data_IF_543938740781
#
_entry.id   IF_543938740781
#
_cell.length_a   1.000
_cell.length_b   1.000
_cell.length_c   1.000
_cell.angle_alpha   90.00
_cell.angle_beta   90.00
_cell.angle_gamma   90.00
#
_symmetry.space_group_name_H-M   'P 1'
#
loop_
_entity.id
_entity.type
_entity.pdbx_description
1 polymer ?
#
# COMPACT_ATOMS: atom_id res chain seq x y z
N UNK A 1 3.07 -7.06 21.76
CA UNK A 1 2.53 -5.49 21.49
C UNK A 1 3.42 -5.15 20.11
N UNK A 2 2.87 -4.59 19.06
CA UNK A 2 3.17 -4.41 17.34
C UNK A 2 4.05 -3.47 17.73
N UNK A 3 5.06 -3.40 16.81
CA UNK A 3 5.84 -2.22 16.67
C UNK A 3 5.29 -1.62 15.46
N UNK A 4 4.29 -0.73 15.65
CA UNK A 4 3.82 0.00 14.68
C UNK A 4 4.77 1.31 14.75
N UNK A 5 5.59 1.19 13.29
CA UNK A 5 6.52 2.40 12.93
C UNK A 5 5.47 3.54 13.15
N UNK A 6 5.44 4.38 14.21
CA UNK A 6 5.28 5.74 13.66
C UNK A 6 5.99 6.24 13.07
N UNK A 7 5.28 7.14 12.31
CA UNK A 7 5.85 8.45 11.44
C UNK A 7 6.60 9.54 12.15
N UNK A 8 8.11 9.74 11.78
CA UNK A 8 8.54 10.34 12.86
C UNK A 8 8.44 11.76 12.30
N UNK A 9 8.21 12.84 13.47
CA UNK A 9 8.35 13.96 13.07
C UNK A 9 6.70 14.76 12.56
N UNK A 10 5.58 13.72 12.76
CA UNK A 10 4.42 13.67 12.81
C UNK A 10 3.93 14.98 13.64
N UNK A 11 3.21 16.13 12.84
CA UNK A 11 2.30 16.88 13.36
C UNK A 11 1.25 17.30 12.82
N UNK A 12 -0.26 16.56 13.75
CA UNK A 12 -1.19 16.46 13.63
C UNK A 12 -1.71 17.77 13.32
N UNK A 13 -2.85 17.21 12.12
CA UNK A 13 -3.78 18.73 11.54
C UNK A 13 -4.76 18.73 12.73
N UNK A 14 -5.10 17.83 13.82
CA UNK A 14 -6.17 18.29 14.75
C UNK A 14 -5.73 17.49 15.94
N UNK A 15 -4.70 17.46 17.04
CA UNK A 15 -4.61 16.93 18.52
C UNK A 15 -5.43 16.22 18.85
N UNK A 16 -6.70 16.55 19.16
CA UNK A 16 -7.67 15.51 19.75
C UNK A 16 -8.28 14.25 18.95
N UNK A 17 -8.03 14.37 17.27
CA UNK A 17 -8.66 13.18 16.71
C UNK A 17 -7.73 12.20 16.24
N UNK A 18 -6.21 13.52 15.81
CA UNK A 18 -5.16 12.55 14.97
C UNK A 18 -3.96 12.33 16.04
N UNK A 19 -3.62 11.42 15.77
CA UNK A 19 -2.62 10.38 16.77
C UNK A 19 -1.76 9.48 16.05
N UNK A 20 -0.54 9.55 15.60
CA UNK A 20 0.38 9.07 14.89
C UNK A 20 0.42 7.52 15.91
N UNK A 21 0.42 6.20 14.51
CA UNK A 21 -0.14 6.71 13.18
C UNK A 21 -1.06 7.21 12.33
N UNK A 22 -2.08 6.66 13.29
CA UNK A 22 -3.68 7.06 13.08
C UNK A 22 -4.27 8.46 12.72
N UNK A 23 -5.12 8.77 11.83
CA UNK A 23 -5.40 9.76 11.59
C UNK A 23 -4.25 11.40 10.43
N UNK A 24 -4.66 12.14 10.60
CA UNK A 24 -3.45 12.87 9.59
C UNK A 24 -2.70 13.83 10.14
N UNK A 25 -1.62 13.54 9.65
CA UNK A 25 -0.50 13.75 9.55
C UNK A 25 0.59 14.96 8.64
N UNK A 26 1.27 15.69 9.35
CA UNK A 26 1.51 16.87 8.70
C UNK A 26 3.41 16.33 8.76
N UNK A 27 3.83 16.18 7.65
CA UNK A 27 5.36 15.80 8.07
C UNK A 27 6.69 16.72 7.40
N UNK A 28 8.06 16.59 7.54
CA UNK A 28 8.69 17.62 7.45
C UNK A 28 8.51 17.62 5.86
N UNK A 29 9.25 19.35 5.20
CA UNK A 29 9.16 19.51 4.14
C UNK A 29 10.25 18.82 3.31
N UNK A 30 10.09 18.72 2.27
CA UNK A 30 10.87 18.12 1.30
C UNK A 30 11.99 19.11 0.50
N UNK A 31 13.28 18.66 -0.41
CA UNK A 31 13.67 19.33 -1.69
C UNK A 31 12.69 19.82 -2.68
N UNK A 32 11.89 19.25 -3.22
CA UNK A 32 11.28 19.68 -4.16
C UNK A 32 9.97 20.55 -3.86
N UNK A 33 9.42 20.64 -5.25
CA UNK A 33 7.80 21.99 -5.35
C UNK A 33 6.78 21.23 -5.47
N UNK A 34 6.50 19.33 -5.08
CA UNK A 34 5.37 19.25 -5.55
C UNK A 34 4.83 19.00 -3.83
N UNK A 35 3.80 18.92 -4.06
CA UNK A 35 2.73 18.15 -2.82
C UNK A 35 2.30 17.35 -2.83
N UNK A 36 2.81 16.44 -2.26
CA UNK A 36 1.86 14.55 -1.64
C UNK A 36 1.29 14.32 -0.77
N UNK A 37 0.22 13.56 -0.80
CA UNK A 37 -0.29 13.29 0.23
C UNK A 37 -0.16 11.75 0.21
N UNK A 38 -0.33 10.74 1.21
CA UNK A 38 -0.14 9.66 1.34
C UNK A 38 -1.19 9.22 1.94
N UNK A 39 -2.44 8.13 1.17
CA UNK A 39 -3.78 7.56 2.05
C UNK A 39 -3.67 6.14 2.04
N UNK A 40 -3.96 5.77 3.13
CA UNK A 40 -4.68 4.32 2.99
C UNK A 40 -4.95 3.75 4.17
N UNK A 41 -4.30 2.45 4.62
CA UNK A 41 -4.47 1.52 6.14
C UNK A 41 -2.92 1.97 6.85
N UNK A 42 -2.88 1.03 7.79
CA UNK A 42 -1.37 0.66 8.02
C UNK A 42 -0.19 0.91 7.30
N UNK A 43 -0.68 0.50 6.15
CA UNK A 43 0.56 0.16 5.16
C UNK A 43 0.88 1.80 4.50
N UNK A 44 -0.21 2.91 5.29
CA UNK A 44 0.42 4.14 4.39
C UNK A 44 1.04 4.66 5.61
N UNK A 45 1.15 3.96 6.85
CA UNK A 45 1.82 4.32 7.91
C UNK A 45 3.35 3.25 7.62
N UNK A 46 3.28 1.90 7.59
CA UNK A 46 4.64 1.54 7.37
C UNK A 46 5.12 1.75 6.06
N UNK A 47 4.59 1.55 5.03
CA UNK A 47 5.46 2.53 3.43
C UNK A 47 5.68 3.67 3.74
N UNK A 48 4.93 5.06 4.00
CA UNK A 48 4.81 5.78 4.01
C UNK A 48 6.03 6.61 4.32
N UNK A 49 7.17 6.43 5.45
CA UNK A 49 8.50 6.14 5.62
C UNK A 49 9.40 5.97 4.49
N UNK A 50 9.16 4.89 3.81
CA UNK A 50 9.75 4.93 2.49
C UNK A 50 9.67 5.71 1.85
N UNK A 51 8.35 6.54 0.86
CA UNK A 51 8.23 7.33 0.60
C UNK A 51 8.37 8.83 0.95
N UNK A 52 8.37 8.81 2.26
CA UNK A 52 8.70 10.49 2.55
C UNK A 52 10.68 10.63 2.77
N UNK A 53 11.26 9.41 2.77
CA UNK A 53 13.20 9.10 2.81
C UNK A 53 13.44 8.96 1.15
N UNK A 54 12.85 8.19 0.58
CA UNK A 54 13.41 8.18 -0.71
C UNK A 54 13.16 9.19 -1.90
N UNK A 55 11.54 9.91 -1.61
CA UNK A 55 11.38 10.79 -2.95
C UNK A 55 11.11 12.49 -2.47
N UNK A 56 12.18 12.35 -1.48
CA UNK A 56 12.46 14.23 -0.67
C UNK A 56 12.56 14.95 -1.76
N UNK A 57 13.16 14.73 -2.79
CA UNK A 57 13.73 15.99 -3.64
C UNK A 57 12.98 16.13 -4.44
N UNK A 58 11.55 15.47 -4.58
CA UNK A 58 10.13 15.15 -5.43
C UNK A 58 9.20 16.42 -4.86
N UNK A 59 9.17 16.33 -3.62
CA UNK A 59 7.99 17.41 -2.73
C UNK A 59 8.38 18.64 -1.87
N UNK A 60 7.89 19.19 -1.69
CA UNK A 60 8.12 20.36 -1.17
C UNK A 60 7.28 20.23 0.24
N UNK A 61 5.91 19.69 0.14
CA UNK A 61 5.36 19.21 1.17
C UNK A 61 4.42 17.93 1.40
N UNK A 62 4.34 17.27 2.64
CA UNK A 62 3.54 16.11 2.19
C UNK A 62 3.11 15.55 3.48
N UNK A 63 2.10 14.95 3.24
CA UNK A 63 1.23 14.22 4.45
C UNK A 63 0.85 13.19 4.14
N UNK A 64 0.44 12.52 5.14
CA UNK A 64 -0.02 10.88 5.39
C UNK A 64 -1.31 11.31 6.10
N UNK A 65 -2.21 10.55 5.53
CA UNK A 65 -3.11 9.96 6.49
C UNK A 65 -3.66 8.60 6.37
N UNK A 66 -3.60 7.49 7.63
CA UNK A 66 -3.72 6.84 8.02
C UNK A 66 -4.97 6.17 8.84
N UNK A 67 -5.81 5.24 8.39
CA UNK A 67 -7.01 4.52 9.05
C UNK A 67 -6.91 2.98 9.08
N UNK A 68 -7.03 2.86 10.30
CA UNK A 68 -6.66 1.26 10.45
C UNK A 68 -7.39 0.33 9.61
N UNK A 69 -7.20 -0.78 8.83
CA UNK A 69 -7.44 -1.23 7.63
C UNK A 69 -8.47 -0.73 6.45
N UNK A 70 -8.88 0.50 6.77
CA UNK A 70 -9.79 0.83 5.98
C UNK A 70 -8.69 1.11 4.10
N UNK A 71 -9.56 0.43 3.60
CA UNK A 71 -8.61 0.60 1.89
C UNK A 71 -9.29 2.26 1.41
N UNK A 72 -8.83 3.05 0.58
CA UNK A 72 -9.30 4.37 -0.33
C UNK A 72 -10.19 4.11 -0.83
N UNK A 73 -10.17 2.88 -1.86
CA UNK A 73 -10.92 2.25 -2.77
C UNK A 73 -11.94 1.77 -2.99
N UNK A 74 -11.61 0.95 -1.55
CA UNK A 74 -13.04 -0.41 -1.22
C UNK A 74 -13.54 -0.09 0.21
N UNK A 75 -14.55 -0.37 0.51
CA UNK A 75 -15.53 -0.06 1.90
C UNK A 75 -15.39 -1.38 2.19
N UNK A 76 -13.98 -1.69 3.64
CA UNK A 76 -13.96 -2.69 3.68
C UNK A 76 -14.70 -2.93 4.99
N UNK A 77 -15.50 -4.30 4.97
CA UNK A 77 -16.77 -4.82 5.46
C UNK A 77 -15.83 -4.86 6.71
N UNK A 78 -15.60 -4.76 7.74
CA UNK A 78 -14.95 -5.14 8.94
C UNK A 78 -15.18 -4.00 10.31
N UNK A 79 -14.61 -4.73 11.58
CA UNK A 79 -14.15 -4.29 12.77
C UNK A 79 -14.17 -3.10 12.92
N UNK A 80 -12.40 -3.51 12.73
CA UNK A 80 -11.40 -1.83 12.47
C UNK A 80 -11.77 -0.67 11.51
N UNK A 81 -13.04 -0.92 10.72
CA UNK A 81 -13.39 0.00 9.48
C UNK A 81 -14.59 -0.06 9.49
N UNK A 82 -15.41 0.05 10.52
CA UNK A 82 -17.06 0.07 11.10
C UNK A 82 -17.77 1.11 10.31
N UNK A 83 -17.04 2.37 10.23
CA UNK A 83 -17.28 3.63 9.44
C UNK A 83 -17.05 3.95 8.13
N UNK A 84 -16.93 2.78 7.28
CA UNK A 84 -16.38 2.91 6.14
C UNK A 84 -16.12 3.81 5.50
N UNK A 85 -17.26 4.00 4.69
CA UNK A 85 -18.14 5.28 4.10
C UNK A 85 -17.69 6.58 4.92
N UNK A 86 -17.91 6.70 5.61
CA UNK A 86 -17.38 8.22 6.41
C UNK A 86 -15.59 8.47 6.34
N UNK A 87 -15.16 7.47 6.23
CA UNK A 87 -13.42 7.44 6.48
C UNK A 87 -13.15 7.33 4.80
N UNK A 88 -13.82 6.70 4.11
CA UNK A 88 -13.59 7.04 2.56
C UNK A 88 -13.65 8.50 2.42
N UNK A 89 -15.04 9.02 3.09
CA UNK A 89 -15.48 10.35 2.62
C UNK A 89 -14.36 11.60 3.41
N UNK A 90 -13.57 10.79 3.76
CA UNK A 90 -12.43 12.11 4.99
C UNK A 90 -11.33 11.60 3.78
N UNK A 91 -10.98 10.70 3.24
CA UNK A 91 -9.84 10.22 2.43
C UNK A 91 -10.09 12.08 1.31
N UNK A 92 -11.46 11.90 0.67
CA UNK A 92 -11.79 12.59 -0.29
C UNK A 92 -11.78 14.20 0.23
N UNK A 93 -12.40 14.45 1.51
CA UNK A 93 -11.97 15.73 2.55
C UNK A 93 -10.31 16.54 2.16
N UNK A 94 -9.45 15.27 2.62
CA UNK A 94 -8.04 15.78 2.70
C UNK A 94 -7.24 15.78 1.42
N UNK A 95 -7.97 15.19 0.24
CA UNK A 95 -7.59 15.60 -0.58
C UNK A 95 -8.35 16.69 -1.30
N UNK A 96 -9.22 17.35 -0.76
CA UNK A 96 -10.01 18.72 -1.01
C UNK A 96 -9.18 19.68 -0.24
N UNK A 97 -8.76 19.35 1.04
CA UNK A 97 -8.15 20.71 1.96
C UNK A 97 -7.07 20.19 1.50
N UNK A 98 -6.21 19.70 1.36
CA UNK A 98 -4.77 19.99 1.49
C UNK A 98 -4.32 20.07 0.29
N UNK A 99 -5.18 19.31 -0.69
CA UNK A 99 -4.70 19.83 -2.68
C UNK A 99 -3.49 19.49 -2.98
N UNK A 100 -2.93 17.81 -2.93
CA UNK A 100 -1.96 17.94 -3.09
C UNK A 100 -1.69 17.23 -4.85
N UNK A 101 -0.80 17.36 -5.20
CA UNK A 101 -0.28 17.35 -7.11
C UNK A 101 0.02 16.09 -6.85
N UNK A 102 0.69 15.33 -6.10
CA UNK A 102 0.22 13.68 -6.33
C UNK A 102 -0.20 12.63 -5.10
N UNK A 103 -1.01 11.93 -5.62
CA UNK A 103 -1.61 11.16 -4.43
C UNK A 103 -1.15 9.72 -4.69
N UNK A 104 -0.53 9.14 -3.15
CA UNK A 104 -0.19 7.94 -2.90
C UNK A 104 -1.54 7.16 -2.48
N UNK A 105 -1.69 5.90 -3.24
CA UNK A 105 -2.63 5.22 -2.47
C UNK A 105 -2.16 3.62 -2.02
N UNK A 106 -1.75 3.76 -0.46
CA UNK A 106 -0.83 3.06 -0.17
C UNK A 106 -1.33 1.92 0.74
N UNK A 107 -2.34 1.01 0.67
CA UNK A 107 -2.99 0.30 1.38
C UNK A 107 -2.44 -1.11 1.07
N UNK A 108 -2.77 -2.26 2.08
CA UNK A 108 -2.39 -3.57 1.70
C UNK A 108 -3.88 -4.00 1.63
N UNK A 109 -4.84 -5.17 0.98
CA UNK A 109 -6.20 -4.90 0.71
C UNK A 109 -6.04 -6.41 1.51
N UNK A 110 -7.41 -5.61 2.50
CA UNK A 110 -7.88 -7.03 3.45
C UNK A 110 -8.38 -7.56 3.32
N UNK A 111 -8.97 -8.00 1.89
CA UNK A 111 -9.47 -9.11 1.54
C UNK A 111 -9.46 -9.19 0.06
N UNK A 112 -8.00 -9.64 -0.17
CA UNK A 112 -7.65 -9.34 -1.49
C UNK A 112 -8.09 -10.84 -2.86
N UNK A 113 -8.53 -11.89 -2.10
CA UNK A 113 -8.76 -12.97 -2.78
C UNK A 113 -10.17 -12.98 -3.28
N UNK A 114 -10.89 -12.07 -3.08
CA UNK A 114 -12.72 -11.60 -3.40
C UNK A 114 -12.49 -12.03 -4.89
N UNK A 115 -13.32 -13.49 -5.08
CA UNK A 115 -13.86 -13.66 -6.43
C UNK A 115 -13.97 -12.55 -7.16
N UNK A 116 -13.99 -12.03 -8.66
CA UNK A 116 -13.99 -11.69 -9.63
C UNK A 116 -15.74 -12.03 -9.77
N UNK A 117 -16.57 -10.92 -9.96
CA UNK A 117 -18.26 -10.81 -10.47
C UNK A 117 -18.14 -11.55 -11.83
N UNK A 118 -18.32 -12.09 -12.33
CA UNK A 118 -18.50 -12.44 -13.78
C UNK A 118 -16.71 -13.30 -14.34
N UNK A 119 -16.67 -13.12 -15.82
CA UNK A 119 -15.77 -13.13 -16.64
C UNK A 119 -14.74 -12.15 -16.84
N UNK A 120 -15.51 -11.13 -16.88
CA UNK A 120 -14.60 -9.54 -17.17
C UNK A 120 -14.24 -8.70 -15.61
N UNK A 121 -13.15 -8.47 -15.83
CA UNK A 121 -12.84 -7.38 -14.26
C UNK A 121 -13.39 -6.00 -14.63
N UNK A 122 -14.32 -6.16 -15.68
CA UNK A 122 -14.65 -4.61 -16.16
C UNK A 122 -16.20 -4.41 -15.12
N UNK A 123 -16.72 -5.79 -15.79
CA UNK A 123 -18.60 -5.99 -15.18
C UNK A 123 -18.38 -6.19 -13.26
N UNK A 124 -17.57 -6.56 -12.73
CA UNK A 124 -17.23 -6.72 -11.42
C UNK A 124 -17.80 -5.45 -10.61
N UNK A 125 -18.43 -5.97 -9.15
CA UNK A 125 -18.99 -4.46 -9.14
C UNK A 125 -17.95 -4.04 -7.72
N UNK A 126 -17.10 -4.75 -7.16
CA UNK A 126 -16.13 -4.33 -6.93
C UNK A 126 -15.21 -3.49 -7.46
N UNK A 127 -14.87 -3.99 -8.65
CA UNK A 127 -14.21 -3.16 -9.28
C UNK A 127 -14.74 -1.62 -9.73
N UNK A 128 -16.17 -2.22 -10.32
CA UNK A 128 -16.64 -0.71 -10.45
C UNK A 128 -17.11 0.39 -9.82
N UNK A 129 -16.49 -0.13 -8.14
CA UNK A 129 -17.17 0.94 -7.22
C UNK A 129 -15.33 1.83 -7.04
N UNK A 130 -14.39 0.71 -7.00
CA UNK A 130 -12.86 1.40 -7.27
C UNK A 130 -12.81 2.51 -7.78
N UNK A 131 -13.41 1.75 -9.38
CA UNK A 131 -13.25 3.21 -10.19
C UNK A 131 -13.96 4.55 -9.97
N UNK A 132 -15.36 4.31 -9.72
CA UNK A 132 -16.10 5.63 -9.44
C UNK A 132 -15.12 6.39 -8.51
N UNK A 133 -14.63 5.84 -6.76
CA UNK A 133 -13.75 6.63 -6.11
C UNK A 133 -12.53 6.76 -6.81
N UNK A 134 -11.24 6.37 -7.74
CA UNK A 134 -10.83 6.91 -8.21
C UNK A 134 -10.87 7.90 -8.74
N UNK A 135 -11.40 7.80 -9.72
CA UNK A 135 -12.34 8.89 -10.42
C UNK A 135 -12.43 10.20 -10.10
N UNK A 136 -13.01 10.26 -8.65
CA UNK A 136 -13.21 11.23 -7.46
C UNK A 136 -11.81 12.21 -7.42
N UNK A 137 -10.86 11.38 -7.20
CA UNK A 137 -9.47 11.31 -6.72
C UNK A 137 -8.44 12.07 -8.02
N UNK A 138 -8.80 11.21 -8.92
CA UNK A 138 -7.68 11.65 -10.26
C UNK A 138 -7.97 13.29 -11.05
N UNK A 139 -9.62 13.46 -10.68
CA UNK A 139 -9.94 15.18 -11.23
C UNK A 139 -9.09 15.80 -10.32
N UNK A 140 -8.79 15.91 -8.86
CA UNK A 140 -8.35 16.95 -7.90
C UNK A 140 -6.88 16.67 -8.06
N UNK A 141 -5.70 15.84 -8.84
CA UNK A 141 -4.87 15.71 -8.33
C UNK A 141 -3.50 15.24 -10.36
N UNK A 142 -2.60 15.64 -9.88
CA UNK A 142 -1.86 15.32 -11.12
C UNK A 142 -1.40 13.94 -11.31
N UNK A 143 -1.68 13.39 -10.60
CA UNK A 143 -0.92 11.95 -10.31
C UNK A 143 -1.33 11.19 -9.30
N UNK A 144 -1.50 9.92 -9.51
CA UNK A 144 -2.07 9.10 -8.52
C UNK A 144 -0.98 7.60 -8.40
N UNK A 145 -0.48 7.30 -7.21
CA UNK A 145 0.43 6.57 -7.50
C UNK A 145 -0.54 5.10 -6.49
N UNK A 146 -0.38 3.96 -7.30
CA UNK A 146 -1.41 2.44 -6.33
C UNK A 146 -0.15 1.64 -6.33
N UNK A 147 -0.22 1.30 -4.99
CA UNK A 147 0.35 0.38 -4.50
C UNK A 147 -0.52 -1.38 -4.99
N UNK A 148 0.13 -2.11 -5.37
CA UNK A 148 -0.47 -3.15 -6.57
C UNK A 148 -0.85 -4.05 -4.99
N UNK A 149 -1.68 -5.04 -5.27
CA UNK A 149 -1.83 -6.02 -4.34
C UNK A 149 -0.72 -7.06 -4.35
N UNK A 150 -0.67 -8.10 -3.29
CA UNK A 150 0.49 -9.23 -2.34
C UNK A 150 -0.62 -9.86 -1.77
N UNK A 151 0.10 -11.21 -1.63
CA UNK A 151 -0.66 -12.09 -0.99
C UNK A 151 -0.61 -11.68 0.60
N UNK A 152 -1.82 -11.97 1.08
CA UNK A 152 -2.00 -11.80 2.46
C UNK A 152 -1.54 -13.09 3.27
N UNK A 153 -0.39 -12.40 4.05
CA UNK A 153 0.16 -13.43 5.14
C UNK A 153 -0.73 -13.68 6.26
N UNK A 154 -0.62 -15.27 6.80
CA UNK A 154 -0.71 -15.54 8.15
C UNK A 154 -0.51 -15.06 9.14
N UNK A 155 -0.95 -15.29 10.16
CA UNK A 155 0.11 -14.41 11.50
C UNK A 155 1.31 -15.62 11.47
N UNK A 156 2.48 -14.99 11.56
CA UNK A 156 3.63 -16.40 11.26
C UNK A 156 4.36 -16.10 12.35
N UNK A 157 3.85 -15.81 13.74
CA UNK A 157 4.35 -16.02 14.80
C UNK A 157 3.14 -17.67 14.99
N UNK A 158 2.26 -17.63 15.04
CA UNK A 158 1.62 -18.92 15.08
C UNK A 158 1.62 -19.55 13.77
N UNK A 159 2.09 -19.71 12.82
CA UNK A 159 2.83 -20.56 11.95
C UNK A 159 4.01 -20.82 12.37
N UNK A 160 5.27 -20.50 12.56
CA UNK A 160 6.59 -20.84 13.29
C UNK A 160 6.22 -21.36 14.73
N UNK A 161 5.60 -21.02 15.69
CA UNK A 161 5.42 -21.81 16.79
C UNK A 161 4.53 -23.19 16.41
N UNK A 162 3.74 -24.04 15.24
CA UNK A 162 3.18 -24.36 15.25
C UNK A 162 3.96 -25.56 14.53
N UNK A 163 4.97 -24.98 13.49
CA UNK A 163 5.91 -25.57 12.97
C UNK A 163 7.31 -26.01 13.80
N UNK A 164 7.59 -25.07 14.75
CA UNK A 164 8.20 -25.46 15.60
C UNK A 164 8.01 -27.22 16.43
N UNK A 165 6.62 -26.78 17.08
CA UNK A 165 6.16 -28.40 17.64
C UNK A 165 5.82 -29.16 16.91
N UNK A 166 5.62 -28.90 15.34
CA UNK A 166 5.65 -30.47 14.70
C UNK A 166 7.30 -30.82 13.95
N UNK A 167 8.27 -30.41 14.94
CA UNK A 167 10.00 -30.59 13.90
C UNK A 167 9.91 -30.12 12.75
N UNK A 168 9.70 -29.06 12.26
CA UNK A 168 9.58 -28.61 11.10
C UNK A 168 10.28 -27.11 10.82
N UNK A 169 10.90 -26.88 10.19
CA UNK A 169 11.97 -26.03 9.68
C UNK A 169 11.01 -24.86 9.17
N UNK A 170 11.38 -23.35 9.63
CA UNK A 170 11.49 -22.41 9.26
C UNK A 170 11.98 -22.00 7.83
N UNK A 171 11.22 -22.08 6.69
CA UNK A 171 11.59 -21.75 5.46
C UNK A 171 11.17 -20.82 4.71
N UNK A 172 12.03 -19.86 3.57
CA UNK A 172 11.38 -18.61 3.04
C UNK A 172 10.03 -19.01 2.27
N UNK A 173 9.53 -20.10 1.56
CA UNK A 173 8.78 -20.14 1.62
C UNK A 173 7.85 -20.94 2.57
N UNK A 174 6.36 -20.93 3.21
CA UNK A 174 5.68 -21.54 4.02
C UNK A 174 4.41 -21.66 3.48
N UNK A 175 3.72 -23.01 3.08
CA UNK A 175 2.17 -22.57 2.49
C UNK A 175 0.89 -22.47 3.29
N UNK A 176 1.36 -22.46 4.61
CA UNK A 176 0.16 -22.14 5.62
C UNK A 176 0.36 -20.35 5.91
N UNK A 177 1.48 -20.21 5.60
CA UNK A 177 1.68 -18.71 5.66
C UNK A 177 0.95 -17.78 4.67
N UNK A 178 0.35 -18.34 3.55
CA UNK A 178 -0.09 -17.67 3.13
C UNK A 178 -1.90 -18.04 3.33
N UNK A 179 -2.60 -16.74 3.79
CA UNK A 179 -3.98 -16.69 4.47
C UNK A 179 -4.76 -16.83 3.39
N UNK A 180 -4.41 -15.77 2.63
CA UNK A 180 -4.78 -15.41 0.89
C UNK A 180 -4.20 -15.25 -0.32
N UNK A 181 -4.62 -15.26 -1.02
CA UNK A 181 -4.07 -14.92 -2.74
C UNK A 181 -4.68 -13.81 -2.66
N UNK A 182 -3.50 -13.25 -3.78
CA UNK A 182 -4.02 -11.76 -4.52
C UNK A 182 -4.36 -11.83 -5.62
N UNK A 183 -4.30 -12.45 -6.48
CA UNK A 183 -4.48 -12.93 -7.90
C UNK A 183 -5.92 -11.66 -8.76
N UNK A 184 -6.85 -12.07 -7.69
CA UNK A 184 -8.26 -11.14 -8.17
C UNK A 184 -7.93 -9.63 -7.84
N UNK A 185 -7.38 -9.43 -6.88
CA UNK A 185 -7.17 -7.80 -6.36
C UNK A 185 -6.17 -7.64 -7.54
N UNK A 186 -5.38 -8.28 -8.04
CA UNK A 186 -4.09 -7.71 -9.44
C UNK A 186 -4.64 -7.56 -9.96
N UNK A 187 -5.92 -8.27 -10.62
CA UNK A 187 -6.35 -8.18 -12.06
C UNK A 187 -7.10 -7.07 -11.87
N UNK A 188 -7.98 -6.60 -11.03
CA UNK A 188 -8.49 -5.51 -10.72
C UNK A 188 -7.46 -4.24 -10.65
N UNK A 189 -6.49 -4.53 -9.94
CA UNK A 189 -5.64 -2.59 -10.45
C UNK A 189 -5.21 -3.17 -11.62
N UNK A 190 -4.59 -4.12 -11.97
CA UNK A 190 -3.83 -4.28 -13.63
C UNK A 190 -4.97 -3.57 -14.33
N UNK A 191 -6.57 -3.95 -14.60
CA UNK A 191 -7.41 -3.36 -14.83
C UNK A 191 -8.18 -2.04 -14.95
N UNK A 192 -7.50 -1.73 -13.14
CA UNK A 192 -7.65 0.01 -13.30
C UNK A 192 -6.46 0.82 -14.06
N UNK A 193 -5.53 0.10 -14.22
CA UNK A 193 -4.06 1.23 -15.03
C UNK A 193 -4.37 0.93 -16.25
N UNK A 194 -5.12 0.78 -16.79
CA UNK A 194 -5.33 0.25 -18.40
C UNK A 194 -6.50 1.61 -18.17
N UNK A 195 -7.29 1.73 -17.51
CA UNK A 195 -8.29 2.93 -17.60
C UNK A 195 -7.97 4.49 -17.23
N UNK A 196 -6.89 4.07 -16.32
CA UNK A 196 -6.49 5.67 -15.74
C UNK A 196 -5.25 6.14 -16.22
N UNK A 197 -5.52 7.24 -17.09
CA UNK A 197 -4.20 7.88 -17.47
C UNK A 197 -3.16 8.74 -16.77
N UNK A 198 -3.73 8.76 -14.84
CA UNK A 198 -2.98 9.72 -14.46
C UNK A 198 -2.05 8.29 -13.28
N UNK A 199 -2.62 7.33 -13.34
CA UNK A 199 -2.53 6.02 -12.79
C UNK A 199 -1.17 5.80 -13.06
N UNK A 200 -0.10 5.09 -11.58
CA UNK A 200 0.83 4.20 -11.84
C UNK A 200 1.02 3.47 -10.90
N UNK A 201 0.81 1.92 -10.99
CA UNK A 201 1.16 1.31 -10.04
C UNK A 201 2.21 0.20 -10.08
N UNK A 202 2.68 0.85 -8.86
CA UNK A 202 3.99 0.09 -8.28
C UNK A 202 3.62 -0.97 -7.47
N UNK A 203 4.59 -2.13 -8.01
CA UNK A 203 4.32 -3.83 -7.69
C UNK A 203 5.55 -4.10 -6.75
N UNK A 204 5.26 -4.23 -5.13
CA UNK A 204 6.35 -4.83 -4.29
C UNK A 204 6.11 -6.48 -4.85
N UNK A 205 5.61 -7.00 -5.18
CA UNK A 205 5.23 -8.60 -5.05
C UNK A 205 6.36 -9.55 -5.63
N UNK A 206 7.27 -8.61 -6.55
CA UNK A 206 7.94 -9.26 -7.46
C UNK A 206 9.54 -9.38 -6.50
N UNK A 207 9.43 -8.61 -5.97
CA UNK A 207 10.86 -8.40 -4.24
C UNK A 207 10.51 -9.68 -3.71
N UNK A 208 9.36 -10.28 -3.70
CA UNK A 208 9.31 -11.64 -2.78
C UNK A 208 9.00 -12.74 -3.33
N UNK A 209 9.24 -12.53 -4.50
CA UNK A 209 9.40 -13.85 -5.49
C UNK A 209 10.80 -14.47 -5.91
N UNK A 210 10.79 -15.80 -5.20
CA UNK A 210 11.77 -16.80 -5.52
C UNK A 210 11.49 -18.17 -6.09
N UNK A 211 12.11 -18.15 -7.51
CA UNK A 211 11.76 -19.08 -8.42
C UNK A 211 10.33 -19.68 -8.25
N UNK A 212 9.50 -18.32 -8.18
CA UNK A 212 8.24 -18.16 -8.86
C UNK A 212 7.28 -18.88 -7.31
N UNK A 213 7.73 -18.80 -6.38
CA UNK A 213 7.16 -18.67 -4.87
C UNK A 213 7.42 -17.43 -4.13
N UNK A 214 6.39 -16.55 -3.33
CA UNK A 214 6.05 -15.79 -2.95
C UNK A 214 6.83 -16.04 -1.17
N UNK A 215 7.97 -15.74 -0.85
CA UNK A 215 8.43 -15.83 0.00
C UNK A 215 8.45 -14.65 0.77
N UNK A 216 7.76 -15.56 2.58
CA UNK A 216 7.43 -14.65 4.05
C UNK A 216 8.43 -14.34 4.49
N UNK A 217 9.77 -15.46 4.72
CA UNK A 217 11.31 -15.21 5.12
C UNK A 217 12.25 -14.99 4.32
N UNK A 218 13.30 -14.50 5.03
CA UNK A 218 14.42 -14.72 4.22
C UNK A 218 15.16 -15.80 4.13
N UNK A 219 15.53 -16.39 2.91
CA UNK A 219 16.07 -17.99 3.18
C UNK A 219 17.12 -18.60 3.84
N UNK A 220 17.92 -17.06 3.77
CA UNK A 220 19.73 -17.31 4.82
C UNK A 220 19.50 -17.21 6.29
N UNK A 221 18.43 -15.89 6.36
CA UNK A 221 18.68 -15.55 7.93
C UNK A 221 17.47 -16.21 8.70
N UNK A 222 16.49 -16.71 7.95
CA UNK A 222 15.23 -17.08 8.38
C UNK A 222 14.30 -15.80 9.04
N UNK A 223 15.11 -14.57 9.07
CA UNK A 223 14.09 -13.42 9.48
C UNK A 223 12.68 -13.44 8.69
N UNK A 224 11.75 -13.00 9.15
CA UNK A 224 10.29 -12.56 8.98
C UNK A 224 10.70 -11.37 7.83
N UNK A 225 9.99 -11.54 6.70
CA UNK A 225 9.78 -10.13 6.27
C UNK A 225 8.36 -9.34 6.31
N UNK A 226 7.38 -10.33 7.42
CA UNK A 226 6.36 -9.38 8.14
C UNK A 226 6.16 -9.64 9.37
N UNK A 227 5.56 -8.87 10.25
CA UNK A 227 5.05 -9.23 11.68
C UNK A 227 3.78 -9.81 11.89
N UNK A 228 3.27 -10.12 13.60
CA UNK A 228 1.90 -10.55 13.11
C UNK A 228 0.93 -10.13 12.63
N UNK A 229 0.58 -8.89 12.81
CA UNK A 229 -0.28 -7.97 12.35
C UNK A 229 -0.32 -7.57 11.20
N UNK A 230 0.49 -8.69 9.85
CA UNK A 230 0.92 -8.82 9.02
C UNK A 230 1.63 -7.33 7.86
N UNK A 231 2.30 -6.48 8.35
CA UNK A 231 2.68 -5.34 8.08
C UNK A 231 4.79 -5.81 8.06
N UNK A 232 5.14 -5.31 7.07
CA UNK A 232 6.54 -5.60 6.62
C UNK A 232 7.42 -4.86 8.12
N UNK A 233 8.28 -6.19 8.29
CA UNK A 233 9.13 -5.84 9.17
C UNK A 233 10.07 -4.51 8.64
N UNK A 234 11.51 -3.92 9.67
CA UNK A 234 12.35 -3.46 9.58
C UNK A 234 13.33 -4.26 7.86
N UNK A 235 13.29 -5.56 8.27
CA UNK A 235 14.16 -6.04 6.71
C UNK A 235 13.32 -6.37 5.82
N UNK A 236 11.94 -6.83 5.94
CA UNK A 236 10.67 -6.56 4.70
C UNK A 236 10.98 -5.60 4.16
N UNK A 237 11.07 -4.23 4.81
CA UNK A 237 11.16 -2.86 4.53
C UNK A 237 12.14 -2.69 3.78
N UNK A 238 13.47 -3.26 4.07
CA UNK A 238 14.86 -3.01 3.23
C UNK A 238 14.55 -3.70 2.36
N UNK A 239 13.91 -5.07 1.98
CA UNK A 239 13.87 -5.91 0.52
C UNK A 239 13.07 -4.99 -0.37
N UNK A 240 12.17 -4.33 0.15
CA UNK A 240 11.12 -3.36 -0.75
C UNK A 240 11.75 -2.24 -0.98
N UNK A 241 12.55 -1.31 -0.43
CA UNK A 241 12.88 -0.11 -0.28
C UNK A 241 13.66 0.28 -1.81
N UNK A 242 14.39 -0.90 -2.71
CA UNK A 242 15.17 -0.52 -3.60
C UNK A 242 13.84 -0.05 -4.85
N UNK A 243 12.40 -0.49 -4.88
CA UNK A 243 11.27 -0.32 -6.11
C UNK A 243 11.01 1.48 -5.74
N UNK A 244 11.25 1.84 -3.82
CA UNK A 244 10.58 3.42 -3.88
C UNK A 244 12.17 4.42 -4.35
N UNK A 245 13.45 3.80 -4.39
CA UNK A 245 14.37 4.15 -4.63
C UNK A 245 13.94 4.39 -6.61
N UNK A 246 14.12 3.40 -6.88
CA UNK A 246 13.25 3.18 -8.61
C UNK A 246 12.33 4.19 -8.89
N UNK A 247 11.40 4.20 -8.31
CA UNK A 247 9.99 5.80 -8.07
C UNK A 247 10.38 6.93 -8.28
N UNK A 248 11.32 7.27 -7.21
CA UNK A 248 12.86 8.52 -7.47
C UNK A 248 13.10 8.41 -8.31
N UNK A 249 14.28 7.45 -8.77
CA UNK A 249 14.84 8.02 -9.99
C UNK A 249 14.24 8.11 -11.19
N UNK A 250 12.79 7.56 -11.34
CA UNK A 250 12.32 7.43 -12.89
C UNK A 250 10.38 8.81 -12.85
N UNK A 251 10.96 9.27 -11.54
CA UNK A 251 9.37 10.31 -10.67
C UNK A 251 9.08 11.23 -12.03
N UNK A 252 9.65 11.62 -12.83
CA UNK A 252 9.75 12.38 -13.80
C UNK A 252 8.91 12.09 -15.02
N UNK A 253 9.67 11.15 -15.28
CA UNK A 253 9.23 10.38 -16.18
C UNK A 253 7.55 9.55 -16.02
N UNK A 254 7.50 9.42 -15.04
CA UNK A 254 6.25 8.61 -14.38
C UNK A 254 5.53 9.97 -14.07
N UNK A 255 5.81 10.91 -13.58
CA UNK A 255 4.50 12.11 -13.80
C UNK A 255 4.14 12.34 -15.41
N UNK A 256 4.96 11.98 -16.43
CA UNK A 256 4.32 12.56 -17.98
C UNK A 256 3.89 11.35 -18.26
N UNK A 257 3.66 10.38 -17.91
CA UNK A 257 3.49 8.84 -18.46
C UNK A 257 1.56 8.48 -18.58
N UNK A 258 1.63 8.03 -19.70
CA UNK A 258 -0.06 7.46 -19.88
C UNK A 258 -0.21 6.39 -19.70
N UNK A 259 -1.48 5.08 -19.84
CA UNK A 259 -1.96 4.19 -18.99
C UNK A 259 -1.05 3.18 -19.67
N UNK A 260 -0.78 2.80 -20.79
CA UNK A 260 -0.34 1.74 -21.49
C UNK A 260 0.88 1.22 -20.76
N UNK A 261 1.97 1.95 -20.16
CA UNK A 261 3.35 1.50 -19.49
C UNK A 261 3.46 2.06 -18.10
N UNK A 262 2.43 1.79 -17.09
CA UNK A 262 2.16 2.72 -15.92
C UNK A 262 2.60 1.68 -15.03
N UNK A 263 2.57 0.21 -14.91
CA UNK A 263 2.92 -0.57 -13.96
C UNK A 263 4.48 -0.58 -14.09
N UNK A 264 5.55 -0.21 -12.89
CA UNK A 264 6.23 -0.09 -12.53
C UNK A 264 7.01 -1.45 -11.28
N UNK A 265 7.50 -2.57 -12.27
CA UNK A 265 8.00 -3.67 -11.05
C UNK A 265 9.65 -3.56 -11.21
N UNK A 266 9.86 -3.96 -9.79
CA UNK A 266 11.75 -4.34 -10.17
C UNK A 266 11.99 -5.08 -11.01
N UNK A 267 11.65 -5.79 -11.67
CA UNK A 267 11.98 -6.83 -13.21
C UNK A 267 12.13 -5.69 -14.31
N UNK A 268 11.06 -4.97 -14.57
CA UNK A 268 11.87 -3.35 -15.37
C UNK A 268 12.79 -3.23 -15.72
#
# INVERSE_FOLDING_TARGET
MGFFSELKDCTPRNSWTDKNPWGFCNLPAGNGSLSFLVIGNSYAANHGRLIVDDLKEHYGRIAVHTVSECEPLIETKNYYCKDAVKLQQGFLDDIDTFKPDVLFLSSRYIEPNVPIDGENVQDDVLYKSMMEKLRKYEQKVKKVFILQAFPRTADLQNVENARIKSGKSVEGHMEEAIEADSIPMRRRIEEIAKHCEKCVVYDLMNLHMENGTFMVTNPVTHLHYFEALRHHTPIGLQLVEPLYRKLSDNFDDLMKSRSSNNVLRWTD
#
